data_IF_084279872656
#
_entry.id   IF_084279872656
#
_cell.length_a   1.000
_cell.length_b   1.000
_cell.length_c   1.000
_cell.angle_alpha   90.00
_cell.angle_beta   90.00
_cell.angle_gamma   90.00
#
_symmetry.space_group_name_H-M   'P 1'
#
loop_
_entity.id
_entity.type
_entity.pdbx_description
1 polymer ?
#
# COMPACT_ATOMS: atom_id res chain seq x y z
N UNK A 1 22.18 30.39 21.78
CA UNK A 1 22.50 29.59 23.18
C UNK A 1 21.06 28.36 22.36
N UNK A 2 21.50 27.19 22.36
CA UNK A 2 20.74 26.17 21.89
C UNK A 2 19.39 25.82 22.82
N UNK A 3 18.10 25.95 22.59
CA UNK A 3 17.63 25.00 23.27
C UNK A 3 16.96 23.68 22.83
N UNK A 4 18.04 22.59 23.82
CA UNK A 4 17.05 21.24 23.62
C UNK A 4 16.17 21.02 23.94
N UNK A 5 15.38 20.56 23.46
CA UNK A 5 14.06 19.78 24.19
C UNK A 5 13.67 18.55 23.10
N UNK A 6 13.66 17.74 24.37
CA UNK A 6 14.03 16.15 24.27
C UNK A 6 13.07 15.62 23.57
N UNK A 7 13.61 14.77 21.85
CA UNK A 7 13.08 13.65 21.39
C UNK A 7 13.49 12.64 21.82
N UNK A 8 12.36 12.14 22.90
CA UNK A 8 12.53 10.91 23.72
C UNK A 8 11.39 9.92 23.92
N UNK A 9 10.55 10.07 23.71
CA UNK A 9 8.89 9.99 23.43
C UNK A 9 9.31 8.93 22.59
N UNK A 10 9.15 9.12 20.62
CA UNK A 10 8.88 8.28 19.84
C UNK A 10 9.53 7.10 19.65
N UNK A 11 10.09 6.27 20.43
CA UNK A 11 11.26 5.28 20.51
C UNK A 11 10.15 4.53 21.14
N UNK A 12 9.14 4.67 22.04
CA UNK A 12 8.42 3.73 23.01
C UNK A 12 7.24 3.55 22.01
N UNK A 13 6.82 4.74 21.27
CA UNK A 13 5.39 4.69 20.92
C UNK A 13 5.48 3.79 19.56
N UNK A 14 6.92 4.04 18.73
CA UNK A 14 7.42 2.65 17.81
C UNK A 14 6.90 1.74 17.97
N UNK A 15 7.48 1.09 19.49
CA UNK A 15 7.53 -0.31 19.85
C UNK A 15 5.89 -0.71 19.90
N UNK A 16 5.16 0.27 20.83
CA UNK A 16 3.73 -0.01 20.68
C UNK A 16 2.91 -0.07 19.62
N UNK A 17 3.60 0.22 18.29
CA UNK A 17 2.92 0.22 17.15
C UNK A 17 3.71 -0.85 16.17
N UNK A 18 4.54 -1.33 16.56
CA UNK A 18 5.13 -2.44 16.19
C UNK A 18 4.11 -3.99 16.85
N UNK A 19 4.20 -3.62 18.38
CA UNK A 19 3.54 -4.76 18.86
C UNK A 19 2.10 -5.00 18.15
N UNK A 20 1.73 -3.79 17.71
CA UNK A 20 0.14 -3.82 17.20
C UNK A 20 0.03 -4.47 16.11
N UNK A 21 0.62 -3.97 15.47
CA UNK A 21 1.04 -4.58 13.70
C UNK A 21 0.51 -6.44 13.71
N UNK A 22 1.17 -6.94 15.08
CA UNK A 22 1.21 -8.22 15.04
C UNK A 22 0.01 -9.15 14.86
N UNK A 23 -1.10 -7.97 15.52
CA UNK A 23 -2.45 -8.74 16.21
C UNK A 23 -2.97 -8.26 14.99
N UNK A 24 -3.61 -8.68 14.02
CA UNK A 24 -4.39 -8.52 13.16
C UNK A 24 -5.97 -8.19 13.57
N UNK A 25 -6.98 -7.02 13.51
CA UNK A 25 -8.32 -7.21 12.99
C UNK A 25 -9.10 -6.37 13.08
N UNK A 26 -8.52 -5.51 13.87
CA UNK A 26 -9.40 -4.29 14.58
C UNK A 26 -8.79 -3.01 14.75
N UNK A 27 -7.52 -2.87 15.20
CA UNK A 27 -6.67 -1.48 15.16
C UNK A 27 -5.86 -1.20 13.90
N UNK A 28 -6.57 -1.88 12.71
CA UNK A 28 -6.16 -1.01 11.73
C UNK A 28 -6.94 0.10 10.62
N UNK A 29 -8.77 -0.74 11.36
CA UNK A 29 -9.37 0.47 11.46
C UNK A 29 -9.22 1.49 12.21
N UNK A 30 -8.64 1.92 13.39
CA UNK A 30 -8.81 2.71 14.30
C UNK A 30 -7.16 3.47 13.76
N UNK A 31 -6.49 3.10 12.58
CA UNK A 31 -5.49 3.92 12.36
C UNK A 31 -5.51 4.82 11.33
N UNK A 32 -6.96 4.30 10.31
CA UNK A 32 -7.21 5.16 8.74
C UNK A 32 -8.24 6.25 10.00
N UNK A 33 -8.61 5.88 10.81
CA UNK A 33 -9.30 7.19 11.08
C UNK A 33 -8.95 8.33 12.24
N UNK A 34 -8.15 8.09 12.90
CA UNK A 34 -7.07 8.92 13.77
C UNK A 34 -6.25 10.06 12.15
N UNK A 35 -5.94 9.49 11.19
CA UNK A 35 -6.09 10.26 9.71
C UNK A 35 -6.93 11.08 9.56
N UNK A 36 -8.28 11.25 9.71
CA UNK A 36 -9.03 11.80 8.48
C UNK A 36 -9.07 13.01 9.45
N UNK A 37 -8.80 13.54 10.86
CA UNK A 37 -9.60 14.68 11.44
C UNK A 37 -8.67 16.71 11.46
N UNK A 38 -7.68 16.39 10.50
CA UNK A 38 -7.66 18.46 10.87
C UNK A 38 -7.15 18.67 9.15
N UNK A 39 -8.16 19.73 9.21
CA UNK A 39 -8.40 20.86 8.18
C UNK A 39 -8.08 21.20 6.61
N UNK A 40 -9.26 21.95 6.37
CA UNK A 40 -8.84 23.02 5.05
C UNK A 40 -8.13 23.89 5.39
N UNK A 41 -7.60 24.65 4.30
CA UNK A 41 -7.71 25.46 2.70
C UNK A 41 -6.99 25.75 1.82
N UNK A 42 -7.36 26.07 0.84
CA UNK A 42 -6.70 27.17 -0.28
C UNK A 42 -5.14 26.73 -1.48
N UNK A 43 -6.25 25.87 -2.52
CA UNK A 43 -5.84 25.74 -3.88
C UNK A 43 -6.28 25.01 -4.52
N UNK A 44 -7.39 24.97 -4.95
CA UNK A 44 -8.59 24.14 -5.30
C UNK A 44 -8.39 23.00 -5.81
N UNK A 45 -7.93 24.36 -7.73
CA UNK A 45 -7.37 22.61 -9.03
C UNK A 45 -6.39 21.86 -8.67
N UNK A 46 -5.42 22.75 -8.43
CA UNK A 46 -3.45 21.51 -7.96
C UNK A 46 -3.66 20.45 -6.86
N UNK A 47 -4.69 21.78 -5.51
CA UNK A 47 -4.70 20.36 -4.64
C UNK A 47 -5.89 19.36 -4.79
N UNK A 48 -6.84 19.55 -5.55
CA UNK A 48 -7.45 18.44 -6.52
C UNK A 48 -7.23 17.22 -6.91
N UNK A 49 -6.09 17.47 -8.17
CA UNK A 49 -5.07 16.69 -8.41
C UNK A 49 -4.67 15.95 -7.65
N UNK A 50 -3.58 16.64 -6.95
CA UNK A 50 -2.77 16.35 -5.54
C UNK A 50 -3.38 15.41 -4.87
N UNK A 51 -4.47 15.68 -4.02
CA UNK A 51 -5.18 14.73 -3.48
C UNK A 51 -5.88 14.05 -4.35
N UNK A 52 -6.43 13.96 -5.65
CA UNK A 52 -6.72 12.34 -6.15
C UNK A 52 -5.95 11.61 -6.79
N UNK A 53 -4.26 12.23 -6.69
CA UNK A 53 -2.65 11.19 -6.65
C UNK A 53 -3.01 10.61 -5.04
N UNK A 54 -2.78 11.10 -4.25
CA UNK A 54 -2.64 10.24 -3.04
C UNK A 54 -3.86 9.51 -2.54
N UNK A 55 -4.72 9.80 -2.80
CA UNK A 55 -6.30 9.10 -2.53
C UNK A 55 -5.78 7.93 -3.69
N UNK A 56 -5.75 7.90 -4.78
CA UNK A 56 -5.27 6.90 -5.53
C UNK A 56 -4.35 5.75 -4.76
N UNK A 57 -3.10 6.50 -4.52
CA UNK A 57 -1.41 6.26 -3.98
C UNK A 57 -2.49 5.00 -2.64
N UNK A 58 -3.53 5.88 -2.14
CA UNK A 58 -3.56 4.81 -0.87
C UNK A 58 -4.64 3.75 -1.01
N UNK A 59 -5.49 4.00 -2.04
CA UNK A 59 -6.37 2.68 -2.62
C UNK A 59 -5.64 1.59 -3.58
N UNK A 60 -4.66 2.10 -4.04
CA UNK A 60 -3.51 0.92 -4.58
C UNK A 60 -2.78 0.10 -3.76
N UNK A 61 -1.83 1.03 -2.71
CA UNK A 61 -1.14 0.14 -1.48
C UNK A 61 -2.34 -0.65 -0.79
N UNK A 62 -2.93 0.02 -0.58
CA UNK A 62 -4.46 -0.54 0.90
C UNK A 62 -4.99 -2.25 -0.03
N UNK A 63 -4.99 -2.18 -1.78
CA UNK A 63 -5.62 -3.39 -2.32
C UNK A 63 -4.34 -4.67 -2.64
N UNK A 64 -3.47 -3.68 -2.92
CA UNK A 64 -1.63 -4.89 -2.79
C UNK A 64 -1.52 -5.53 -1.47
N UNK A 65 -1.59 -4.85 -0.17
CA UNK A 65 -1.87 -5.64 1.10
C UNK A 65 -3.36 -6.41 1.11
N UNK A 66 -4.38 -6.17 0.72
CA UNK A 66 -5.20 -6.69 0.43
C UNK A 66 -5.12 -8.34 0.31
N UNK A 67 -4.46 -7.86 -1.15
CA UNK A 67 -4.64 -9.30 -1.92
C UNK A 67 -2.77 -10.07 -1.25
N UNK A 68 -2.06 -9.26 -0.89
CA UNK A 68 -1.09 -10.32 -0.12
C UNK A 68 -2.14 -11.47 1.41
N UNK A 69 -2.57 -10.47 2.23
CA UNK A 69 -3.31 -10.83 3.03
C UNK A 69 -4.40 -12.32 2.74
N UNK A 70 -5.06 -12.09 1.20
CA UNK A 70 -6.11 -13.15 1.23
C UNK A 70 -5.59 -13.64 0.57
N UNK A 71 -4.33 -13.76 0.09
CA UNK A 71 -3.11 -15.01 -0.55
C UNK A 71 -3.07 -15.76 0.44
N UNK A 72 -2.03 -14.89 1.45
CA UNK A 72 -1.02 -16.08 2.25
C UNK A 72 -2.45 -16.66 3.27
N UNK A 73 -3.56 -16.49 3.35
CA UNK A 73 -4.19 -16.96 4.19
C UNK A 73 -4.94 -18.02 3.69
N UNK A 74 -5.07 -18.36 2.03
CA UNK A 74 -5.40 -18.85 1.44
C UNK A 74 -4.54 -20.15 0.59
N UNK A 75 -3.05 -19.76 0.44
CA UNK A 75 -2.04 -20.68 -0.31
C UNK A 75 -1.32 -21.97 0.39
N UNK A 76 -1.52 -22.83 -0.09
CA UNK A 76 0.12 -24.08 0.31
C UNK A 76 1.06 -23.61 -0.04
N UNK A 77 1.16 -23.30 -1.14
CA UNK A 77 2.70 -23.10 -2.40
C UNK A 77 3.70 -22.22 -1.03
N UNK A 78 4.74 -22.83 -0.82
CA UNK A 78 5.48 -22.01 0.06
C UNK A 78 6.50 -20.46 -0.81
N UNK A 79 6.35 -20.73 -2.06
CA UNK A 79 7.32 -19.85 -2.57
C UNK A 79 5.76 -18.13 -3.14
N UNK A 80 4.30 -18.95 -3.29
CA UNK A 80 3.28 -17.96 -2.61
C UNK A 80 3.03 -16.76 -1.88
N UNK A 81 3.52 -17.65 -0.32
CA UNK A 81 3.80 -17.41 1.08
C UNK A 81 5.02 -16.71 1.11
N UNK A 82 5.72 -16.67 0.67
CA UNK A 82 7.14 -15.82 0.59
C UNK A 82 6.71 -14.77 -0.45
N UNK A 83 6.24 -14.88 -1.71
CA UNK A 83 6.30 -13.62 -2.50
C UNK A 83 4.99 -12.60 -1.46
N UNK A 84 3.94 -13.29 -0.93
CA UNK A 84 3.26 -12.44 -0.34
C UNK A 84 3.73 -11.87 1.36
N UNK A 85 4.70 -12.57 1.96
CA UNK A 85 5.45 -11.44 2.65
C UNK A 85 6.17 -10.68 1.96
N UNK A 86 7.26 -10.83 1.04
CA UNK A 86 7.86 -10.00 0.60
C UNK A 86 7.39 -7.74 -0.04
N UNK A 87 5.97 -8.46 0.11
CA UNK A 87 5.06 -7.76 -0.70
C UNK A 87 4.42 -6.84 0.69
N UNK A 88 4.22 -7.47 2.09
CA UNK A 88 3.59 -6.89 3.42
C UNK A 88 5.15 -6.16 3.91
N UNK A 89 6.82 -6.96 3.92
CA UNK A 89 7.70 -6.36 4.10
C UNK A 89 7.47 -4.79 3.24
N UNK A 90 6.94 -4.93 2.13
CA UNK A 90 7.63 -3.36 1.35
C UNK A 90 6.65 -2.35 1.86
N UNK A 91 5.28 -2.95 2.19
CA UNK A 91 4.20 -1.77 2.51
C UNK A 91 4.85 -1.82 3.94
N UNK A 92 5.52 -2.56 4.47
CA UNK A 92 5.75 -2.13 6.03
C UNK A 92 7.21 -0.69 6.00
N UNK A 93 7.92 -1.32 5.49
CA UNK A 93 9.16 -0.49 5.10
C UNK A 93 8.77 1.25 4.82
N UNK A 94 7.91 1.17 3.50
CA UNK A 94 7.58 2.29 3.19
C UNK A 94 6.33 2.97 3.67
N UNK A 95 5.80 2.21 4.54
CA UNK A 95 4.73 2.92 5.75
C UNK A 95 5.00 4.50 5.99
N UNK A 96 6.12 4.25 6.68
CA UNK A 96 6.44 5.94 7.42
C UNK A 96 5.99 7.05 6.57
N UNK A 97 7.08 7.12 5.21
CA UNK A 97 7.34 7.70 4.16
C UNK A 97 6.02 8.12 3.72
N UNK A 98 5.07 7.49 3.44
CA UNK A 98 3.78 7.64 2.53
C UNK A 98 2.91 8.30 3.59
N UNK A 99 2.94 7.63 4.99
CA UNK A 99 2.51 8.96 6.28
C UNK A 99 2.97 10.52 6.09
N UNK A 100 3.99 10.51 5.84
CA UNK A 100 4.36 11.99 5.68
C UNK A 100 3.64 12.22 3.80
N UNK A 101 3.67 11.45 3.14
CA UNK A 101 2.91 12.34 1.86
C UNK A 101 1.02 12.02 2.15
N UNK A 102 0.61 11.33 3.28
CA UNK A 102 -0.41 11.89 3.42
C UNK A 102 -1.13 12.76 4.45
N UNK A 103 0.32 13.32 4.95
CA UNK A 103 -0.03 14.06 6.09
C UNK A 103 -0.57 15.47 5.53
N UNK A 104 -1.58 16.25 6.64
CA UNK A 104 -2.24 17.78 5.85
C UNK A 104 -2.83 17.45 4.49
N UNK A 105 -2.82 16.13 4.32
CA UNK A 105 -3.82 16.49 2.85
C UNK A 105 -5.38 16.25 3.45
N UNK A 106 -6.97 16.50 2.92
CA UNK A 106 -7.59 15.75 3.43
C UNK A 106 -8.16 14.55 2.87
N UNK A 107 -8.80 13.81 2.48
CA UNK A 107 -8.78 12.46 2.21
C UNK A 107 -10.48 12.34 2.03
N UNK A 108 -10.91 12.78 0.64
CA UNK A 108 -12.21 11.98 0.66
C UNK A 108 -12.50 10.47 0.75
N UNK A 109 -11.66 9.69 0.97
CA UNK A 109 -11.96 8.16 1.38
C UNK A 109 -12.47 7.84 2.37
N UNK A 110 -13.69 6.96 1.93
CA UNK A 110 -14.78 6.54 3.22
C UNK A 110 -14.64 5.03 3.68
N UNK A 111 -15.16 4.83 4.98
CA UNK A 111 -15.23 2.79 5.50
C UNK A 111 -15.80 2.13 3.69
N UNK A 112 -16.81 2.92 2.97
CA UNK A 112 -17.62 2.28 2.13
C UNK A 112 -16.59 1.92 0.70
N UNK A 113 -15.94 2.76 0.44
CA UNK A 113 -14.69 2.38 -0.64
C UNK A 113 -13.50 1.43 -0.02
N UNK A 114 -13.72 1.23 1.29
CA UNK A 114 -12.89 -0.06 1.29
C UNK A 114 -13.59 -1.36 1.53
N UNK A 115 -14.66 -1.20 1.99
CA UNK A 115 -15.37 -2.41 2.05
C UNK A 115 -15.73 -2.56 0.68
N UNK A 116 -15.69 -1.85 -0.08
CA UNK A 116 -16.06 -2.44 -2.05
C UNK A 116 -14.67 -2.89 -2.74
N UNK A 117 -13.84 -2.23 -1.93
CA UNK A 117 -12.17 -3.00 -2.26
C UNK A 117 -12.03 -4.18 -2.11
N UNK A 118 -12.63 -4.10 -0.73
CA UNK A 118 -12.40 -5.62 -0.35
C UNK A 118 -13.62 -6.65 -0.44
N UNK A 119 -14.98 -6.22 -0.49
CA UNK A 119 -15.59 -7.31 -1.74
C UNK A 119 -15.23 -7.43 -3.08
N UNK A 120 -14.99 -6.57 -3.69
CA UNK A 120 -14.14 -6.73 -5.01
C UNK A 120 -13.27 -7.68 -4.97
N UNK A 121 -11.99 -7.65 -4.71
CA UNK A 121 -11.16 -8.41 -4.25
C UNK A 121 -11.57 -10.06 -4.42
N UNK A 122 -12.48 -9.93 -2.94
CA UNK A 122 -12.97 -11.46 -2.76
C UNK A 122 -13.66 -11.92 -3.76
N UNK A 123 -14.62 -11.29 -4.42
CA UNK A 123 -15.22 -12.07 -5.78
C UNK A 123 -14.37 -12.36 -6.43
N UNK A 124 -13.43 -11.20 -6.94
CA UNK A 124 -12.34 -11.95 -8.24
C UNK A 124 -11.43 -13.04 -7.83
N UNK A 125 -11.27 -13.18 -6.24
CA UNK A 125 -10.63 -14.68 -6.13
C UNK A 125 -11.38 -15.75 -5.95
N UNK A 126 -12.85 -15.54 -5.63
CA UNK A 126 -13.11 -16.54 -5.38
C UNK A 126 -14.04 -17.29 -6.94
N UNK A 127 -13.89 -16.66 -7.98
CA UNK A 127 -14.49 -16.81 -9.09
C UNK A 127 -13.97 -17.97 -10.28
N UNK A 128 -12.38 -18.07 -9.78
CA UNK A 128 -11.42 -18.78 -10.29
C UNK A 128 -11.33 -20.05 -9.65
N UNK A 129 -12.08 -21.31 -9.01
CA UNK A 129 -12.17 -22.17 -8.44
C UNK A 129 -11.49 -23.24 -8.75
N UNK A 130 -10.63 -23.21 -9.64
CA UNK A 130 -9.32 -23.94 -10.50
C UNK A 130 -8.30 -24.04 -10.39
N UNK A 131 -8.19 -22.54 -10.25
CA UNK A 131 -6.62 -21.87 -10.08
C UNK A 131 -6.18 -20.17 -9.80
N UNK A 132 -6.89 -20.53 -7.40
CA UNK A 132 -6.43 -20.00 -6.78
C UNK A 132 -5.18 -19.56 -7.06
N UNK A 133 -3.96 -19.82 -7.55
CA UNK A 133 -2.63 -19.83 -7.27
C UNK A 133 -2.47 -19.03 -8.66
N UNK A 134 -2.93 -19.16 -9.63
CA UNK A 134 -2.44 -18.42 -10.71
C UNK A 134 -3.32 -17.02 -11.15
N UNK A 135 -4.60 -17.49 -10.81
CA UNK A 135 -5.62 -15.71 -10.95
C UNK A 135 -5.03 -14.50 -9.94
N UNK A 136 -4.42 -15.55 -8.06
CA UNK A 136 -4.07 -14.38 -7.51
C UNK A 136 -2.51 -13.70 -7.87
N UNK A 137 -1.64 -14.16 -8.31
CA UNK A 137 -0.30 -14.07 -9.18
C UNK A 137 -0.70 -13.31 -10.39
N UNK A 138 -1.95 -13.17 -10.98
CA UNK A 138 -2.16 -12.36 -12.41
C UNK A 138 -2.59 -11.17 -11.40
N UNK A 139 -3.66 -10.74 -10.35
CA UNK A 139 -4.07 -10.14 -9.36
C UNK A 139 -3.00 -9.08 -9.40
N UNK A 140 -1.98 -9.77 -8.15
CA UNK A 140 -0.57 -9.35 -8.08
C UNK A 140 -0.26 -8.40 -9.12
N UNK A 141 -0.09 -8.91 -9.88
CA UNK A 141 0.83 -8.65 -11.36
C UNK A 141 -0.09 -7.19 -11.50
N UNK A 142 -1.11 -7.00 -11.84
CA UNK A 142 -2.05 -6.29 -11.95
C UNK A 142 -1.67 -4.85 -11.06
N UNK A 143 -1.94 -5.34 -10.02
CA UNK A 143 -1.65 -4.07 -8.77
C UNK A 143 -0.86 -3.76 -8.85
N UNK A 144 0.38 -4.47 -9.58
CA UNK A 144 1.83 -3.39 -9.49
C UNK A 144 2.25 -2.75 -10.55
N UNK A 145 1.60 -3.31 -11.54
CA UNK A 145 1.85 -2.63 -13.12
C UNK A 145 1.04 -1.60 -12.75
N UNK A 146 0.11 -1.36 -12.12
CA UNK A 146 -0.47 -0.05 -12.05
C UNK A 146 -0.32 0.73 -10.81
N UNK A 147 0.64 0.09 -9.86
CA UNK A 147 1.24 1.61 -9.31
C UNK A 147 2.61 1.92 -9.49
N UNK A 148 3.07 0.89 -10.60
CA UNK A 148 4.35 1.26 -11.15
C UNK A 148 3.79 2.56 -11.99
N UNK A 149 3.36 2.30 -13.01
CA UNK A 149 2.51 3.01 -14.28
C UNK A 149 2.27 4.58 -13.48
N UNK A 150 1.95 4.45 -12.08
CA UNK A 150 1.34 5.74 -11.32
C UNK A 150 2.34 6.65 -10.91
N UNK A 151 3.50 5.60 -10.20
CA UNK A 151 4.55 6.28 -9.91
C UNK A 151 5.14 6.97 -10.52
N UNK A 152 5.87 6.26 -11.82
CA UNK A 152 6.25 7.13 -13.39
C UNK A 152 5.33 8.77 -13.44
N UNK A 153 4.09 8.33 -13.76
CA UNK A 153 3.43 9.42 -14.17
C UNK A 153 3.55 10.87 -13.06
N UNK A 154 3.62 10.52 -11.96
CA UNK A 154 3.94 11.42 -10.93
C UNK A 154 5.44 12.06 -11.22
N UNK A 155 6.46 10.94 -11.37
CA UNK A 155 8.32 11.61 -11.12
C UNK A 155 7.96 12.33 -12.92
N UNK A 156 7.45 12.20 -14.00
CA UNK A 156 6.84 12.73 -15.11
C UNK A 156 6.27 14.30 -15.20
N UNK A 157 5.14 14.15 -14.28
CA UNK A 157 4.81 15.52 -13.90
C UNK A 157 5.54 16.12 -13.58
N UNK A 158 6.42 16.18 -12.56
CA UNK A 158 7.66 16.30 -11.64
C UNK A 158 6.51 17.57 -11.09
N UNK A 159 5.43 16.99 -10.59
CA UNK A 159 4.50 18.05 -9.53
C UNK A 159 4.89 17.46 -8.00
N UNK A 160 4.59 18.26 -6.94
CA UNK A 160 4.41 17.68 -5.51
C UNK A 160 5.88 16.96 -5.29
N UNK A 161 6.83 17.92 -4.39
CA UNK A 161 8.08 17.54 -4.25
C UNK A 161 7.94 16.41 -3.11
N UNK A 162 7.49 15.89 -2.24
CA UNK A 162 7.39 15.35 -1.30
C UNK A 162 6.79 13.76 -1.74
N UNK A 163 5.49 13.86 -2.89
CA UNK A 163 4.66 12.47 -3.33
C UNK A 163 6.16 12.30 -4.30
N UNK A 164 6.57 13.31 -5.38
CA UNK A 164 7.98 12.74 -5.98
C UNK A 164 9.02 11.62 -5.86
N UNK A 165 9.43 12.57 -4.16
CA UNK A 165 10.35 12.03 -3.68
C UNK A 165 9.92 10.59 -3.25
N UNK A 166 8.90 10.17 -2.90
CA UNK A 166 7.93 9.17 -1.96
C UNK A 166 8.60 8.27 -3.51
N UNK A 167 8.03 8.47 -4.21
CA UNK A 167 7.39 7.66 -5.60
C UNK A 167 9.15 6.96 -6.46
N UNK A 168 9.71 7.88 -6.11
CA UNK A 168 11.48 7.66 -6.74
C UNK A 168 11.84 6.43 -5.49
N UNK A 169 11.63 6.61 -4.57
CA UNK A 169 12.06 5.76 -3.43
C UNK A 169 11.42 3.89 -3.55
N UNK A 170 10.00 4.40 -3.96
CA UNK A 170 9.44 3.57 -3.85
C UNK A 170 9.74 2.23 -5.21
N UNK A 171 9.97 3.16 -6.11
CA UNK A 171 9.79 2.46 -7.30
C UNK A 171 10.87 0.99 -7.99
N UNK A 172 11.96 1.02 -7.29
CA UNK A 172 13.04 0.00 -7.34
C UNK A 172 12.72 -1.33 -6.97
N UNK A 173 11.32 -1.10 -5.55
CA UNK A 173 11.42 -2.17 -4.79
C UNK A 173 10.01 -2.97 -6.05
N UNK A 174 9.12 -1.78 -6.24
CA UNK A 174 7.83 -2.67 -6.81
C UNK A 174 8.30 -2.91 -8.47
N UNK A 175 9.48 -2.42 -9.20
CA UNK A 175 10.28 -3.51 -10.03
C UNK A 175 11.14 -4.31 -9.63
N UNK A 176 11.35 -5.04 -8.52
CA UNK A 176 11.72 -5.76 -8.25
C UNK A 176 10.88 -7.02 -7.86
N UNK A 177 9.47 -6.44 -7.37
CA UNK A 177 8.50 -7.21 -6.97
C UNK A 177 7.75 -7.74 -8.38
N UNK A 178 7.78 -7.06 -9.52
CA UNK A 178 7.23 -7.56 -10.39
C UNK A 178 8.05 -8.23 -11.61
N UNK A 179 9.52 -8.58 -11.35
CA UNK A 179 10.63 -9.31 -11.85
C UNK A 179 10.23 -10.76 -11.17
N UNK A 180 10.06 -10.51 -9.78
CA UNK A 180 10.02 -11.51 -8.98
C UNK A 180 8.62 -12.49 -9.25
N UNK A 181 7.13 -12.06 -9.19
CA UNK A 181 6.38 -12.50 -9.73
C UNK A 181 6.44 -13.24 -10.77
N UNK A 182 6.92 -12.34 -12.03
CA UNK A 182 6.84 -12.90 -13.28
C UNK A 182 8.01 -14.34 -13.49
N UNK A 183 8.95 -14.48 -12.35
CA UNK A 183 9.59 -15.36 -12.46
C UNK A 183 8.79 -16.51 -11.60
N UNK A 184 8.01 -16.20 -10.73
CA UNK A 184 6.99 -17.21 -10.02
C UNK A 184 6.27 -17.39 -11.27
N UNK A 185 5.41 -17.32 -11.65
CA UNK A 185 4.30 -17.62 -12.07
C UNK A 185 4.62 -18.21 -13.25
N UNK A 186 6.26 -17.96 -13.96
CA UNK A 186 6.48 -19.48 -15.13
C UNK A 186 7.25 -20.12 -14.60
N UNK A 187 7.19 -20.10 -13.25
CA UNK A 187 7.62 -21.24 -13.06
C UNK A 187 6.58 -22.29 -12.67
N UNK A 188 5.68 -21.50 -12.15
CA UNK A 188 4.09 -22.48 -11.86
C UNK A 188 3.58 -23.01 -13.53
N UNK A 189 3.53 -22.85 -14.26
CA UNK A 189 3.00 -22.84 -15.22
C UNK A 189 3.62 -23.93 -16.27
N UNK A 190 4.94 -24.42 -15.36
CA UNK A 190 5.53 -25.40 -15.88
C UNK A 190 5.81 -26.68 -15.09
N UNK A 191 5.13 -26.66 -14.16
CA UNK A 191 4.62 -28.05 -13.37
C UNK A 191 3.25 -28.06 -13.99
#
# INVERSE_FOLDING_TARGET
>A
MFVALECRDSENEIKEWLFIIQNGSMVFRALVWICLLFFSSCGVGKREKEQAVVEQLVMLRTEGLALAEFIASNAKDSAILLMCQRIKDYYIQTHPDFLHVCAGRPMGLTERDFDELWSRLENRLRTDGTSFGMTSLKLCEENIDTSIALYEEILEAQEWEDICYFSFVALPDLYNQRSELHSLRKRLEQK
#
